data_IF_823764450333
#
_entry.id   IF_823764450333
#
_cell.length_a   1.000
_cell.length_b   1.000
_cell.length_c   1.000
_cell.angle_alpha   90.00
_cell.angle_beta   90.00
_cell.angle_gamma   90.00
#
_symmetry.space_group_name_H-M   'P 1'
#
loop_
_entity.id
_entity.type
_entity.pdbx_description
1 polymer ?
#
# COMPACT_ATOMS: atom_id res chain seq x y z
N UNK A 1 46.89 -40.87 -25.37
CA UNK A 1 47.06 -40.04 -26.22
C UNK A 1 46.44 -38.83 -26.81
N UNK A 2 46.08 -38.15 -25.55
CA UNK A 2 45.47 -36.95 -25.53
C UNK A 2 46.03 -35.63 -25.08
N UNK A 3 47.08 -35.67 -24.22
CA UNK A 3 48.01 -35.25 -24.42
C UNK A 3 49.04 -34.00 -25.27
N UNK A 4 48.79 -34.70 -26.50
CA UNK A 4 49.79 -34.51 -27.62
C UNK A 4 48.30 -33.04 -28.65
N UNK A 5 47.69 -33.26 -28.49
CA UNK A 5 46.60 -32.50 -28.79
C UNK A 5 46.48 -31.17 -28.32
N UNK A 6 46.36 -30.41 -27.28
CA UNK A 6 46.63 -29.61 -26.15
C UNK A 6 47.47 -29.36 -25.61
N UNK A 7 48.57 -28.12 -26.02
CA UNK A 7 49.21 -27.84 -25.00
C UNK A 7 49.10 -27.81 -23.18
N UNK A 8 50.06 -28.36 -22.31
CA UNK A 8 49.35 -27.75 -21.21
C UNK A 8 49.17 -26.34 -20.41
N UNK A 9 49.27 -25.27 -20.95
CA UNK A 9 49.53 -23.57 -20.86
C UNK A 9 47.89 -24.03 -21.36
N UNK A 10 47.23 -24.06 -22.53
CA UNK A 10 45.98 -24.14 -23.08
C UNK A 10 45.07 -24.29 -22.35
N UNK A 11 45.45 -25.93 -21.91
CA UNK A 11 44.32 -26.75 -20.93
C UNK A 11 44.55 -25.93 -19.27
N UNK A 12 45.66 -25.02 -18.91
CA UNK A 12 45.82 -24.24 -17.79
C UNK A 12 44.80 -23.09 -18.15
N UNK A 13 44.92 -22.76 -18.91
CA UNK A 13 44.11 -21.09 -19.67
C UNK A 13 42.41 -21.69 -19.65
N UNK A 14 42.34 -22.32 -20.40
CA UNK A 14 40.74 -23.06 -20.18
C UNK A 14 40.06 -23.22 -18.21
N UNK A 15 41.42 -23.69 -18.23
CA UNK A 15 40.78 -24.34 -16.59
C UNK A 15 40.36 -22.96 -15.93
N UNK A 16 41.53 -21.97 -16.00
CA UNK A 16 41.40 -20.63 -14.91
C UNK A 16 40.45 -19.72 -15.79
N UNK A 17 40.13 -19.86 -16.95
CA UNK A 17 38.89 -18.91 -17.83
C UNK A 17 37.24 -19.40 -17.49
N UNK A 18 37.47 -21.05 -16.94
CA UNK A 18 36.53 -21.90 -16.31
C UNK A 18 35.90 -21.62 -15.07
N UNK A 19 37.05 -21.02 -13.64
CA UNK A 19 37.24 -20.88 -12.78
C UNK A 19 36.79 -19.74 -12.34
N UNK A 20 37.15 -18.64 -13.43
CA UNK A 20 36.85 -17.33 -13.33
C UNK A 20 35.27 -17.16 -13.61
N UNK A 21 34.71 -17.68 -14.80
CA UNK A 21 33.23 -17.27 -15.70
C UNK A 21 32.58 -17.89 -14.41
N UNK A 22 32.89 -18.81 -13.51
CA UNK A 22 32.05 -19.80 -12.40
C UNK A 22 31.95 -18.33 -11.33
N UNK A 23 33.27 -17.78 -11.39
CA UNK A 23 33.29 -16.89 -9.64
C UNK A 23 32.44 -15.67 -10.12
N UNK A 24 32.40 -15.24 -11.59
CA UNK A 24 31.79 -13.93 -11.79
C UNK A 24 30.07 -13.95 -11.71
N UNK A 25 29.63 -15.45 -12.31
CA UNK A 25 28.58 -15.69 -12.54
C UNK A 25 28.27 -16.35 -10.69
N UNK A 26 28.78 -16.56 -9.83
CA UNK A 26 28.53 -16.53 -8.71
C UNK A 26 28.02 -15.01 -7.73
N UNK A 27 28.80 -13.91 -8.13
CA UNK A 27 28.96 -13.06 -8.03
C UNK A 27 27.69 -12.32 -8.52
N UNK A 28 27.58 -11.77 -9.74
CA UNK A 28 26.71 -11.52 -9.77
C UNK A 28 25.17 -11.77 -9.39
N UNK A 29 25.13 -13.16 -9.56
CA UNK A 29 23.91 -14.13 -8.80
C UNK A 29 23.41 -13.47 -7.32
N UNK A 30 24.65 -13.62 -6.58
CA UNK A 30 24.96 -12.94 -5.27
C UNK A 30 24.68 -11.34 -5.04
N UNK A 31 25.25 -10.93 -5.76
CA UNK A 31 24.51 -9.09 -6.35
C UNK A 31 23.50 -9.16 -6.32
N UNK A 32 22.53 -9.66 -7.59
CA UNK A 32 21.30 -10.00 -8.01
C UNK A 32 20.35 -10.46 -6.53
N UNK A 33 20.68 -11.00 -5.76
CA UNK A 33 20.10 -11.57 -4.50
C UNK A 33 20.07 -10.46 -3.70
N UNK A 34 20.91 -9.98 -3.45
CA UNK A 34 21.22 -8.71 -2.30
C UNK A 34 20.36 -7.29 -3.12
N UNK A 35 20.34 -7.10 -4.25
CA UNK A 35 18.94 -6.03 -4.62
C UNK A 35 17.77 -6.60 -4.03
N UNK A 36 17.43 -7.39 -4.73
CA UNK A 36 16.29 -8.37 -4.20
C UNK A 36 15.74 -8.15 -2.48
N UNK A 37 16.67 -8.55 -1.91
CA UNK A 37 16.62 -8.06 -0.79
C UNK A 37 15.87 -6.83 -0.03
N UNK A 38 16.69 -6.10 -0.77
CA UNK A 38 16.71 -4.10 -0.35
C UNK A 38 15.49 -4.21 -1.17
N UNK A 39 15.03 -4.21 -2.23
CA UNK A 39 13.92 -4.03 -2.62
C UNK A 39 12.70 -4.36 -1.69
N UNK A 40 12.97 -5.81 -1.20
CA UNK A 40 11.92 -6.23 -0.67
C UNK A 40 11.52 -5.86 0.68
N UNK A 41 12.42 -5.05 1.37
CA UNK A 41 12.39 -4.56 2.62
C UNK A 41 12.12 -3.00 2.37
N UNK A 42 12.25 -2.04 0.76
CA UNK A 42 11.50 -1.04 0.52
C UNK A 42 9.99 -0.96 0.52
N UNK A 43 9.77 -2.09 0.15
CA UNK A 43 8.21 -1.99 -0.44
C UNK A 43 7.43 -2.63 0.77
N UNK A 44 8.01 -3.35 1.50
CA UNK A 44 7.43 -3.50 2.53
C UNK A 44 7.32 -2.63 3.36
N UNK A 45 8.32 -1.41 3.94
CA UNK A 45 7.62 -0.32 4.91
C UNK A 45 6.71 0.30 4.34
N UNK A 46 6.51 0.44 2.72
CA UNK A 46 5.61 1.17 1.88
C UNK A 46 4.23 0.68 2.33
N UNK A 47 4.02 -0.81 2.34
CA UNK A 47 2.98 -1.81 2.17
C UNK A 47 2.62 -1.74 3.95
N UNK A 48 3.27 -1.87 4.78
CA UNK A 48 3.01 -1.51 6.31
C UNK A 48 2.11 0.26 6.32
N UNK A 49 2.99 1.58 6.17
CA UNK A 49 2.08 2.69 5.96
C UNK A 49 0.78 2.50 5.18
N UNK A 50 0.51 1.90 4.28
CA UNK A 50 -0.72 2.09 3.39
C UNK A 50 -1.65 0.80 3.99
N UNK A 51 -1.40 -0.01 4.78
CA UNK A 51 -1.96 -0.64 5.83
C UNK A 51 -2.85 0.30 7.04
N UNK A 52 -1.97 0.96 7.35
CA UNK A 52 -2.55 2.07 8.77
C UNK A 52 -3.46 3.18 7.65
N UNK A 53 -2.98 3.74 6.27
CA UNK A 53 -3.72 4.59 5.58
C UNK A 53 -5.21 3.82 4.91
N UNK A 54 -5.17 2.41 5.02
CA UNK A 54 -6.28 1.91 4.35
C UNK A 54 -7.25 1.72 5.91
N UNK A 55 -6.73 1.20 6.89
CA UNK A 55 -7.71 1.09 8.32
C UNK A 55 -7.75 2.41 8.56
N UNK A 56 -7.50 3.69 8.14
CA UNK A 56 -8.03 5.28 8.14
C UNK A 56 -9.21 5.48 7.32
N UNK A 57 -9.11 4.85 5.76
CA UNK A 57 -9.75 5.08 4.87
C UNK A 57 -11.41 4.26 5.24
N UNK A 58 -10.98 3.23 5.65
CA UNK A 58 -12.05 1.68 6.16
C UNK A 58 -13.22 3.39 7.62
N UNK A 59 -12.39 3.73 8.44
CA UNK A 59 -13.06 4.25 9.39
C UNK A 59 -14.06 5.11 8.64
N UNK A 60 -13.27 6.15 8.34
CA UNK A 60 -13.71 6.87 7.24
C UNK A 60 -15.09 7.09 6.60
N UNK A 61 -14.91 5.97 5.88
CA UNK A 61 -15.64 5.42 5.16
C UNK A 61 -17.21 4.62 5.73
N UNK A 62 -16.96 3.90 6.70
CA UNK A 62 -18.21 3.66 7.64
C UNK A 62 -18.64 5.16 8.13
N UNK A 63 -18.05 5.83 8.57
CA UNK A 63 -18.76 6.60 9.66
C UNK A 63 -19.22 8.07 8.29
N UNK A 64 -19.08 8.00 7.29
CA UNK A 64 -19.61 8.50 6.19
C UNK A 64 -21.68 7.68 5.57
N UNK A 65 -20.93 6.59 5.73
CA UNK A 65 -21.89 5.42 5.53
C UNK A 65 -23.28 5.52 6.53
N UNK A 66 -22.38 5.90 8.27
CA UNK A 66 -23.44 6.21 8.74
C UNK A 66 -24.28 7.39 9.06
N UNK A 67 -23.48 8.56 8.49
CA UNK A 67 -24.23 10.01 7.90
C UNK A 67 -25.40 10.35 6.95
N UNK A 68 -25.19 8.97 5.93
CA UNK A 68 -26.10 8.81 4.80
C UNK A 68 -27.40 8.62 5.73
N UNK A 69 -27.46 7.56 6.97
CA UNK A 69 -28.39 6.83 7.33
C UNK A 69 -29.22 7.29 8.68
N UNK A 70 -28.70 8.51 8.97
CA UNK A 70 -29.30 9.34 10.28
C UNK A 70 -29.48 10.78 9.68
N UNK A 71 -30.88 10.94 10.39
CA UNK A 71 -31.71 12.32 10.26
C UNK A 71 -31.21 13.59 10.91
N UNK A 72 -29.70 13.27 11.23
CA UNK A 72 -29.42 14.33 12.03
C UNK A 72 -28.35 15.64 11.24
N UNK A 73 -28.62 17.08 12.09
CA UNK A 73 -28.02 17.63 10.92
C UNK A 73 -26.46 17.78 11.00
N UNK A 74 -25.67 16.85 10.11
CA UNK A 74 -24.38 16.56 9.96
C UNK A 74 -23.57 17.72 9.32
N UNK A 75 -22.49 18.95 9.43
CA UNK A 75 -22.16 19.52 8.57
C UNK A 75 -20.48 18.52 8.83
N UNK A 76 -20.15 19.08 7.42
CA UNK A 76 -18.84 17.87 6.96
C UNK A 76 -18.11 18.83 6.70
N UNK A 77 -16.24 18.89 6.96
CA UNK A 77 -15.37 20.22 6.54
C UNK A 77 -14.22 18.90 6.33
N UNK A 78 -13.60 19.61 4.69
CA UNK A 78 -12.19 18.68 4.57
C UNK A 78 -11.23 19.60 5.18
N UNK A 79 -10.43 19.56 5.38
CA UNK A 79 -9.05 20.37 5.87
C UNK A 79 -7.61 19.49 4.99
N UNK A 80 -6.89 20.22 4.57
CA UNK A 80 -5.75 19.29 3.79
C UNK A 80 -4.34 19.88 4.49
N UNK A 81 -3.39 19.22 4.96
CA UNK A 81 -2.39 19.56 5.62
C UNK A 81 -1.35 19.93 4.70
N UNK A 82 -0.09 20.54 5.33
CA UNK A 82 0.97 21.00 4.52
C UNK A 82 1.61 20.07 3.94
N UNK A 83 0.93 18.74 4.21
CA UNK A 83 1.91 16.89 3.25
C UNK A 83 1.07 16.86 2.53
N UNK A 84 -0.05 17.17 2.67
CA UNK A 84 -1.66 16.31 1.46
C UNK A 84 -1.96 15.73 1.84
N UNK A 85 -1.92 15.41 3.53
CA UNK A 85 -3.40 14.51 3.95
C UNK A 85 -4.29 15.00 4.04
N UNK A 86 -5.78 14.57 3.93
CA UNK A 86 -7.21 15.07 4.23
C UNK A 86 -7.08 14.92 5.61
N UNK A 87 -7.36 16.24 6.50
CA UNK A 87 -8.55 16.26 7.47
C UNK A 87 -9.95 15.78 7.51
N UNK A 88 -10.43 15.15 8.06
CA UNK A 88 -12.22 15.25 7.93
C UNK A 88 -12.90 15.23 9.22
N UNK A 89 -13.37 16.63 9.11
CA UNK A 89 -14.01 16.79 10.11
C UNK A 89 -15.90 16.71 10.27
N UNK A 90 -15.77 15.67 11.33
CA UNK A 90 -18.08 16.06 10.78
C UNK A 90 -18.57 16.21 12.29
N UNK A 91 -18.99 17.38 12.15
CA UNK A 91 -19.67 17.87 13.83
C UNK A 91 -21.11 17.35 13.57
N UNK A 92 -21.87 16.81 14.65
CA UNK A 92 -23.02 16.12 14.55
C UNK A 92 -23.40 17.11 15.85
N UNK A 93 -24.98 17.46 15.49
CA UNK A 93 -25.90 18.24 16.44
C UNK A 93 -26.23 19.93 15.52
N UNK A 94 -26.62 20.69 16.30
CA UNK A 94 -26.56 21.92 15.78
C UNK A 94 -26.04 22.69 16.44
N UNK A 95 -25.08 23.50 15.31
CA UNK A 95 -24.14 24.55 15.93
C UNK A 95 -24.52 25.66 17.38
N UNK A 96 -25.80 25.81 17.37
CA UNK A 96 -26.43 26.65 18.08
C UNK A 96 -26.31 25.58 19.75
N UNK A 97 -26.13 24.55 19.84
CA UNK A 97 -26.75 23.50 21.08
C UNK A 97 -25.44 23.20 21.19
N UNK A 98 -24.46 24.10 22.32
CA UNK A 98 -23.24 23.18 22.44
C UNK A 98 -23.14 22.25 23.38
N UNK A 99 -23.94 22.15 23.96
CA UNK A 99 -24.21 21.24 25.06
C UNK A 99 -24.15 19.59 24.21
N UNK A 100 -24.23 19.19 22.81
CA UNK A 100 -24.65 18.04 21.71
C UNK A 100 -23.60 18.14 20.91
N UNK A 101 -22.48 19.47 21.13
CA UNK A 101 -21.71 19.13 19.85
C UNK A 101 -20.49 18.44 19.69
N UNK A 102 -20.54 17.70 19.08
CA UNK A 102 -19.41 16.43 19.06
C UNK A 102 -18.90 16.83 17.42
N UNK A 103 -17.29 17.12 17.59
CA UNK A 103 -16.46 17.28 16.97
C UNK A 103 -15.67 15.71 16.73
N UNK A 104 -15.92 15.59 15.52
CA UNK A 104 -15.41 13.91 14.96
C UNK A 104 -14.06 14.43 13.95
N UNK A 105 -12.37 14.56 14.53
CA UNK A 105 -11.34 14.30 13.67
C UNK A 105 -10.74 12.99 13.02
N UNK A 106 -10.79 12.73 11.76
CA UNK A 106 -9.92 11.62 11.10
C UNK A 106 -9.40 12.23 9.97
N UNK A 107 -8.01 11.59 10.31
CA UNK A 107 -6.88 11.40 9.24
C UNK A 107 -7.42 10.70 8.18
N UNK A 108 -7.10 11.32 6.53
CA UNK A 108 -7.23 10.14 5.59
C UNK A 108 -5.91 10.53 5.20
N UNK A 109 -4.94 9.97 5.10
CA UNK A 109 -4.26 10.19 4.33
C UNK A 109 -4.44 9.28 2.74
N UNK A 110 -2.86 9.92 1.67
CA UNK A 110 -2.96 9.32 0.17
C UNK A 110 -2.23 7.66 0.85
N UNK A 111 -3.08 6.75 -0.28
CA UNK A 111 -1.88 5.65 -0.57
C UNK A 111 -1.08 6.20 -0.88
N UNK A 112 0.86 5.72 -0.52
CA UNK A 112 1.68 5.89 -0.69
C UNK A 112 2.81 4.97 -2.19
N UNK A 113 3.29 5.19 -3.06
CA UNK A 113 3.33 4.37 -4.07
C UNK A 113 5.02 4.49 -4.98
N UNK A 114 5.20 5.59 -3.85
CA UNK A 114 6.86 6.14 -4.62
C UNK A 114 7.35 4.58 -4.48
N UNK A 115 8.08 3.43 -3.43
CA UNK A 115 9.11 2.67 -3.78
C UNK A 115 8.49 1.52 -4.66
N UNK A 116 7.15 1.90 -4.87
CA UNK A 116 6.10 0.73 -6.07
C UNK A 116 6.69 1.57 -7.15
N UNK A 117 6.46 2.36 -7.83
CA UNK A 117 6.70 3.26 -8.99
C UNK A 117 8.30 3.31 -8.98
N UNK A 118 9.28 3.71 -8.15
CA UNK A 118 10.69 3.73 -8.38
C UNK A 118 11.11 2.22 -8.87
N UNK A 119 10.99 0.94 -7.82
CA UNK A 119 11.26 0.02 -7.77
C UNK A 119 10.42 -1.48 -8.84
N UNK A 120 9.29 -1.09 -9.14
CA UNK A 120 9.29 -2.26 -9.62
C UNK A 120 9.18 -2.53 -10.79
N UNK A 121 10.46 -1.82 -11.82
CA UNK A 121 10.58 -2.61 -12.85
C UNK A 121 12.15 -3.25 -12.31
N UNK A 122 12.87 -2.86 -11.61
CA UNK A 122 13.95 -3.93 -10.79
C UNK A 122 13.26 -4.98 -10.04
N UNK A 123 12.35 -5.03 -9.85
CA UNK A 123 11.62 -6.24 -9.35
C UNK A 123 11.20 -7.32 -10.20
N UNK A 124 10.46 -6.73 -11.42
CA UNK A 124 10.03 -7.25 -12.37
C UNK A 124 11.37 -8.27 -13.12
N UNK A 125 12.22 -7.46 -13.45
CA UNK A 125 13.72 -8.39 -13.79
C UNK A 125 14.39 -9.18 -12.34
N UNK A 126 14.12 -9.57 -11.69
CA UNK A 126 15.19 -10.03 -10.04
C UNK A 126 14.02 -11.48 -10.09
N UNK A 127 12.41 -11.32 -10.05
CA UNK A 127 11.83 -12.43 -9.60
C UNK A 127 10.08 -11.79 -10.42
N UNK A 128 9.91 -12.62 -11.09
CA UNK A 128 8.91 -12.20 -11.98
C UNK A 128 7.30 -12.81 -10.98
N UNK A 129 7.45 -13.77 -10.45
CA UNK A 129 6.49 -13.98 -9.51
C UNK A 129 5.87 -13.09 -8.53
N UNK A 130 6.91 -12.57 -7.69
CA UNK A 130 7.05 -11.17 -6.94
C UNK A 130 6.41 -10.35 -7.59
N UNK A 131 7.21 -9.93 -8.65
CA UNK A 131 6.14 -8.71 -9.40
C UNK A 131 5.04 -8.98 -9.89
N UNK A 132 4.54 -10.00 -9.92
CA UNK A 132 2.80 -10.10 -10.55
C UNK A 132 2.14 -10.60 -8.62
N UNK A 133 2.50 -10.62 -7.43
CA UNK A 133 1.64 -10.66 -6.18
C UNK A 133 1.92 -9.05 -5.97
N UNK A 134 2.73 -8.57 -6.24
CA UNK A 134 2.62 -6.99 -5.87
C UNK A 134 2.26 -5.79 -6.81
N UNK A 135 2.12 -6.09 -7.78
CA UNK A 135 1.15 -5.59 -9.49
C UNK A 135 -0.11 -5.61 -8.91
N UNK A 136 -0.61 -6.87 -8.49
CA UNK A 136 -1.76 -7.26 -8.56
C UNK A 136 -2.39 -6.64 -7.11
N UNK A 137 -1.64 -6.22 -6.02
CA UNK A 137 -2.34 -5.49 -4.97
C UNK A 137 -2.24 -4.05 -5.31
N UNK A 138 -1.17 -3.32 -6.13
CA UNK A 138 -0.88 -2.35 -6.18
C UNK A 138 -2.25 -1.92 -7.38
N UNK A 139 -2.97 -2.74 -7.93
CA UNK A 139 -3.83 -1.97 -8.79
C UNK A 139 -5.43 -1.80 -8.17
N UNK A 140 -5.44 -2.88 -6.70
CA UNK A 140 -6.30 -2.84 -5.49
C UNK A 140 -6.09 -1.57 -5.17
N UNK A 141 -4.84 -1.13 -4.72
CA UNK A 141 -4.67 0.04 -3.62
C UNK A 141 -4.94 1.59 -4.14
N UNK A 142 -4.69 1.23 -6.03
CA UNK A 142 -5.17 2.55 -6.78
C UNK A 142 -6.42 2.40 -7.06
N UNK A 143 -7.10 1.64 -6.89
CA UNK A 143 -8.73 1.56 -6.72
C UNK A 143 -8.99 2.38 -5.15
N UNK A 144 -8.55 1.31 -4.34
CA UNK A 144 -9.02 2.33 -2.72
C UNK A 144 -8.48 3.76 -3.16
N UNK A 145 -7.58 4.61 -3.57
CA UNK A 145 -6.80 5.78 -3.59
C UNK A 145 -8.14 6.67 -4.37
N UNK A 146 -8.74 5.43 -5.61
CA UNK A 146 -9.74 6.67 -6.34
C UNK A 146 -11.29 6.81 -5.70
N UNK A 147 -11.24 5.73 -4.57
CA UNK A 147 -12.35 5.85 -4.02
C UNK A 147 -12.29 6.97 -2.79
N UNK A 148 -10.80 6.90 -2.01
CA UNK A 148 -10.72 7.85 -1.09
C UNK A 148 -10.89 9.12 -1.76
N UNK A 149 -10.24 9.36 -2.66
CA UNK A 149 -10.49 11.40 -3.90
C UNK A 149 -12.03 11.35 -3.72
N UNK A 150 -12.64 10.35 -3.93
CA UNK A 150 -14.01 10.23 -4.43
C UNK A 150 -14.67 10.71 -3.00
N UNK A 151 -14.53 10.21 -2.01
CA UNK A 151 -15.51 10.14 -0.91
C UNK A 151 -14.54 11.98 -0.54
N UNK A 152 -13.76 12.05 -0.65
CA UNK A 152 -12.95 13.81 -0.13
C UNK A 152 -13.85 14.70 -1.14
N UNK A 153 -13.93 14.09 -2.13
CA UNK A 153 -14.75 15.39 -3.35
C UNK A 153 -16.42 15.22 -2.47
N UNK A 154 -17.25 14.25 -2.06
CA UNK A 154 -17.80 14.02 -1.84
C UNK A 154 -18.56 15.24 -0.41
N UNK A 155 -17.10 14.86 0.45
CA UNK A 155 -17.44 15.32 1.73
C UNK A 155 -17.15 17.11 1.77
N UNK A 156 -16.30 17.53 0.52
CA UNK A 156 -16.05 18.82 0.16
C UNK A 156 -17.01 19.34 -0.58
N UNK A 157 -18.15 18.61 -0.81
CA UNK A 157 -19.24 19.71 -1.33
C UNK A 157 -18.63 19.46 -2.48
N UNK A 158 -18.06 19.13 -3.25
CA UNK A 158 -17.78 19.32 -4.62
C UNK A 158 -18.73 18.50 -5.77
N UNK A 159 -19.61 17.41 -5.46
CA UNK A 159 -20.25 16.10 -5.73
C UNK A 159 -21.62 16.11 -5.58
N UNK A 160 -22.06 16.59 -6.64
CA UNK A 160 -24.11 16.18 -6.38
C UNK A 160 -24.56 15.27 -7.29
N UNK A 161 -25.61 14.73 -6.68
CA UNK A 161 -26.72 14.26 -6.81
C UNK A 161 -26.41 12.76 -7.42
N UNK A 162 -25.96 12.43 -8.41
CA UNK A 162 -26.15 10.89 -9.22
C UNK A 162 -24.78 10.12 -8.64
N UNK A 163 -24.20 11.00 -8.54
CA UNK A 163 -22.49 10.17 -8.21
C UNK A 163 -22.57 10.18 -6.75
N UNK A 164 -23.68 10.27 -5.30
CA UNK A 164 -23.33 10.04 -4.55
C UNK A 164 -24.23 8.56 -4.15
N UNK A 165 -25.07 8.09 -5.25
CA UNK A 165 -25.36 6.99 -5.36
C UNK A 165 -24.22 5.87 -5.86
N UNK A 166 -23.68 5.92 -7.07
CA UNK A 166 -22.69 5.42 -7.04
C UNK A 166 -21.26 5.48 -6.24
N UNK A 167 -21.13 6.58 -5.43
CA UNK A 167 -20.03 6.56 -4.62
C UNK A 167 -20.52 5.84 -3.27
N UNK A 168 -22.06 5.62 -2.80
CA UNK A 168 -22.47 4.68 -1.44
C UNK A 168 -22.20 3.25 -1.76
N UNK A 169 -22.55 2.85 -3.24
CA UNK A 169 -22.06 1.67 -3.53
C UNK A 169 -20.75 1.63 -3.44
N UNK A 170 -20.40 1.98 -4.11
CA UNK A 170 -18.45 1.63 -3.89
C UNK A 170 -17.49 1.76 -2.08
N UNK A 171 -18.28 2.93 -1.48
CA UNK A 171 -18.15 2.60 -0.46
C UNK A 171 -18.31 1.45 0.29
N UNK A 172 -19.77 0.98 0.25
CA UNK A 172 -20.30 -0.26 1.06
C UNK A 172 -19.66 -1.05 0.37
N UNK A 173 -19.09 -1.52 -0.93
CA UNK A 173 -18.33 -2.12 -1.39
C UNK A 173 -17.06 -2.63 -0.42
N UNK A 174 -16.26 -1.35 -0.48
CA UNK A 174 -14.85 -0.98 0.03
C UNK A 174 -14.98 -1.66 1.65
N UNK A 175 -16.10 -0.87 2.35
CA UNK A 175 -16.07 -1.41 3.84
C UNK A 175 -16.65 -2.91 4.10
N UNK A 176 -17.31 -3.69 2.94
CA UNK A 176 -17.74 -5.13 3.52
C UNK A 176 -16.33 -5.74 2.83
N UNK A 177 -15.87 -5.16 2.29
CA UNK A 177 -14.53 -6.11 1.70
C UNK A 177 -12.94 -5.75 2.62
N UNK A 178 -13.51 -4.73 3.40
CA UNK A 178 -12.35 -4.19 4.20
C UNK A 178 -11.36 -5.51 4.70
N UNK A 179 -11.33 -6.92 5.02
CA UNK A 179 -11.18 -7.71 5.90
C UNK A 179 -9.91 -8.63 4.60
N UNK A 180 -10.76 -8.73 3.06
CA UNK A 180 -9.60 -9.03 2.21
C UNK A 180 -8.41 -7.94 1.49
N UNK A 181 -8.73 -6.67 1.52
CA UNK A 181 -7.82 -5.91 1.36
C UNK A 181 -6.94 -5.62 2.31
N UNK A 182 -7.00 -5.82 3.71
CA UNK A 182 -6.24 -6.11 4.58
C UNK A 182 -5.26 -7.78 4.88
N UNK A 183 -5.89 -8.24 4.46
CA UNK A 183 -5.10 -9.70 4.15
C UNK A 183 -4.45 -9.89 2.84
N UNK A 184 -4.83 -9.26 2.05
CA UNK A 184 -4.31 -8.88 0.30
C UNK A 184 -2.84 -8.34 0.82
N UNK A 185 -3.04 -7.05 1.40
CA UNK A 185 -1.53 -6.33 1.90
C UNK A 185 -0.50 -6.81 3.07
N UNK A 186 -0.76 -7.80 3.79
CA UNK A 186 -0.87 -9.01 4.62
C UNK A 186 -0.02 -9.92 4.42
N UNK A 187 -0.63 -10.77 3.07
CA UNK A 187 0.03 -11.67 2.53
C UNK A 187 1.31 -10.85 1.29
N UNK A 188 1.34 -10.21 0.65
CA UNK A 188 2.56 -9.75 0.37
C UNK A 188 3.30 -9.18 1.07
N UNK A 189 2.93 -8.33 2.17
CA UNK A 189 4.29 -7.89 3.16
C UNK A 189 4.90 -9.34 3.47
N UNK A 190 4.11 -10.63 3.68
CA UNK A 190 4.53 -11.76 4.19
C UNK A 190 5.20 -12.48 2.92
N UNK A 191 4.82 -12.11 1.67
CA UNK A 191 6.27 -12.85 0.84
C UNK A 191 7.25 -11.92 0.63
N UNK A 192 7.33 -10.64 1.25
CA UNK A 192 7.97 -10.13 1.08
C UNK A 192 9.39 -10.17 1.98
N UNK A 193 8.49 -10.50 3.60
CA UNK A 193 9.43 -10.26 4.66
C UNK A 193 9.37 -11.54 5.64
N UNK A 194 8.76 -12.23 4.96
CA UNK A 194 8.26 -13.95 6.19
C UNK A 194 7.52 -13.26 7.45
N UNK A 195 7.16 -12.30 7.42
CA UNK A 195 6.69 -11.50 8.99
C UNK A 195 5.24 -11.13 8.17
N UNK A 196 4.40 -10.94 9.52
CA UNK A 196 3.32 -10.28 9.35
C UNK A 196 3.36 -8.92 9.47
N UNK A 197 2.10 -7.72 9.10
CA UNK A 197 2.12 -6.82 9.58
C UNK A 197 1.84 -6.43 11.29
N UNK A 198 2.40 -6.40 11.86
CA UNK A 198 2.43 -6.17 13.51
C UNK A 198 1.67 -4.81 13.31
N UNK A 199 0.12 -4.44 14.01
CA UNK A 199 -0.40 -3.00 13.62
C UNK A 199 0.33 -3.03 15.10
N UNK A 200 0.27 -1.44 14.95
CA UNK A 200 1.47 -0.30 14.81
C UNK A 200 0.21 0.75 16.04
N UNK A 201 -0.78 0.28 16.81
CA UNK A 201 -1.75 1.04 17.93
C UNK A 201 -1.54 0.40 18.77
N UNK A 202 -1.15 1.19 20.35
CA UNK A 202 -1.90 0.45 21.38
C UNK A 202 -3.08 0.25 21.61
N UNK A 203 -3.64 -0.46 22.68
CA UNK A 203 -4.87 -0.87 23.16
C UNK A 203 -4.86 1.06 23.63
N UNK A 204 -5.75 1.61 22.68
CA UNK A 204 -6.75 2.73 23.36
C UNK A 204 -7.77 1.83 24.09
N UNK A 205 -7.29 2.04 25.73
CA UNK A 205 -8.39 1.66 26.75
C UNK A 205 -9.52 2.55 26.95
N UNK A 206 -10.54 1.98 26.44
CA UNK A 206 -11.49 2.84 26.51
C UNK A 206 -11.55 3.63 27.99
N UNK A 207 -11.36 4.55 28.62
CA UNK A 207 -12.25 5.51 29.41
C UNK A 207 -13.34 6.08 29.24
#
# INVERSE_FOLDING_TARGET
MILDIIPLSVFVALVLFCIREVRDFIKGRNESRKKLNTLKILLSEELRENYSNLESLFRVAEQVLLTFETDHPVQKLVNTDRYGNDYIYVHIGEPEDNENYSLVAMPLAHIVTKQYENHIQDVALLDQTLYDSINELYVQLRRCEKIRNTLVCHLAGEINDVRNWALATNVKDIVRNQSEYLEALNSVHQELTTKRIEKRFGKVEQL
#
